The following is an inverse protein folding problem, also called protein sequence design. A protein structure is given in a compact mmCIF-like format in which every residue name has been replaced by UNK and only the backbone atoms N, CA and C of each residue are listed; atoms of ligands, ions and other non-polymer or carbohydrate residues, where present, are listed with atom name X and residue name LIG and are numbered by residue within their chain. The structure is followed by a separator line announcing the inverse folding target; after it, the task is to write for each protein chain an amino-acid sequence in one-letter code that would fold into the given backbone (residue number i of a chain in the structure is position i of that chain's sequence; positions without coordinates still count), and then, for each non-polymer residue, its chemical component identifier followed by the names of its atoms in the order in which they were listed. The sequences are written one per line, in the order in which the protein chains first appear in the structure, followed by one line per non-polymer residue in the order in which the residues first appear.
data_IF_242068835038
#
_entry.id   IF_242068835038
#
_cell.length_a   1.000
_cell.length_b   1.000
_cell.length_c   1.000
_cell.angle_alpha   90.00
_cell.angle_beta   90.00
_cell.angle_gamma   90.00
#
_symmetry.space_group_name_H-M   'P 1'
#
loop_
_entity.id
_entity.type
_entity.pdbx_description
1 polymer ?
#
# COMPACT_ATOMS: atom_id res chain seq x y z
N UNK A 1 -47.80 2.72 9.65
CA UNK A 1 -47.24 3.93 9.50
C UNK A 1 -45.96 4.34 9.74
N UNK A 2 -45.37 3.94 8.44
CA UNK A 2 -43.75 3.84 8.68
C UNK A 2 -43.07 5.49 9.55
N UNK A 3 -42.67 5.14 10.38
CA UNK A 3 -41.84 6.32 11.11
C UNK A 3 -40.69 7.07 10.00
N UNK A 4 -40.88 8.17 9.56
CA UNK A 4 -39.94 8.61 9.05
C UNK A 4 -38.37 8.49 9.12
N UNK A 5 -37.66 8.03 8.74
CA UNK A 5 -36.35 7.48 8.91
C UNK A 5 -35.32 8.99 9.23
N UNK A 6 -34.45 8.95 10.66
CA UNK A 6 -33.97 9.86 10.67
C UNK A 6 -33.00 10.34 9.18
N UNK A 7 -33.51 9.70 7.95
CA UNK A 7 -32.40 9.72 6.88
C UNK A 7 -33.37 11.31 6.34
N UNK A 8 -35.20 11.43 6.05
CA UNK A 8 -35.70 12.34 5.78
C UNK A 8 -35.08 13.92 6.19
N UNK A 9 -34.30 13.77 7.93
CA UNK A 9 -33.77 15.10 8.31
C UNK A 9 -32.31 15.46 7.51
N UNK A 10 -31.47 14.29 7.08
CA UNK A 10 -30.58 14.66 6.64
C UNK A 10 -30.49 15.02 5.02
N UNK A 11 -31.44 14.62 4.30
CA UNK A 11 -31.57 14.71 3.27
C UNK A 11 -32.52 16.57 3.49
N UNK A 12 -33.32 16.95 4.04
CA UNK A 12 -33.84 17.93 3.92
C UNK A 12 -32.80 18.72 4.29
N UNK A 13 -31.36 18.74 5.21
CA UNK A 13 -30.80 19.89 5.44
C UNK A 13 -29.61 19.61 4.19
N UNK A 14 -29.21 18.20 3.47
CA UNK A 14 -28.82 18.45 2.40
C UNK A 14 -29.23 19.13 1.36
N UNK A 15 -30.73 19.24 0.61
CA UNK A 15 -31.44 20.00 0.17
C UNK A 15 -31.56 21.86 0.28
N UNK A 16 -31.72 22.08 1.71
CA UNK A 16 -31.09 23.55 2.20
C UNK A 16 -29.65 23.90 2.10
N UNK A 17 -29.04 23.34 2.12
CA UNK A 17 -27.21 23.31 2.19
C UNK A 17 -27.05 23.49 0.01
N UNK A 18 -28.21 22.93 -0.49
CA UNK A 18 -27.57 23.00 -1.81
C UNK A 18 -28.44 24.20 -2.41
N UNK A 19 -29.69 24.28 -1.79
CA UNK A 19 -30.23 25.37 -2.32
C UNK A 19 -29.75 27.15 -2.01
N UNK A 20 -29.12 27.18 -1.26
CA UNK A 20 -28.07 27.52 -0.73
C UNK A 20 -27.13 28.10 -1.54
N UNK A 21 -26.13 27.06 -1.49
CA UNK A 21 -25.11 27.28 -2.81
C UNK A 21 -25.58 27.77 -4.36
N UNK A 22 -26.50 27.28 -4.74
CA UNK A 22 -27.62 27.78 -5.26
C UNK A 22 -27.57 29.25 -5.98
N UNK A 23 -28.18 29.63 -4.56
CA UNK A 23 -28.30 30.90 -4.69
C UNK A 23 -26.61 32.04 -4.71
N UNK A 24 -25.81 31.34 -4.34
CA UNK A 24 -24.67 31.81 -4.09
C UNK A 24 -23.72 31.13 -5.25
N UNK A 25 -24.26 31.08 -6.08
CA UNK A 25 -22.99 30.23 -7.47
C UNK A 25 -24.24 29.59 -8.22
N UNK A 26 -24.63 30.54 -8.85
CA UNK A 26 -25.75 29.79 -10.08
C UNK A 26 -25.09 29.28 -11.33
N UNK A 27 -23.98 30.01 -11.73
CA UNK A 27 -23.09 29.10 -12.85
C UNK A 27 -22.79 27.58 -12.38
N UNK A 28 -22.07 27.34 -11.37
CA UNK A 28 -21.55 26.52 -10.42
C UNK A 28 -22.46 25.13 -10.17
N UNK A 29 -23.71 26.04 -9.95
CA UNK A 29 -24.56 25.11 -8.99
C UNK A 29 -25.28 23.97 -10.59
N UNK A 30 -25.31 24.94 -11.96
CA UNK A 30 -26.19 24.34 -13.33
C UNK A 30 -24.50 22.90 -13.38
N UNK A 31 -23.56 23.37 -13.58
CA UNK A 31 -22.98 22.13 -13.78
C UNK A 31 -22.67 21.11 -12.87
N UNK A 32 -22.94 21.36 -11.54
CA UNK A 32 -22.99 20.35 -10.42
C UNK A 32 -24.45 19.59 -10.74
N UNK A 33 -25.56 20.24 -11.14
CA UNK A 33 -26.86 19.45 -11.44
C UNK A 33 -26.88 18.46 -12.55
N UNK A 34 -25.72 18.80 -13.45
CA UNK A 34 -25.35 17.97 -14.88
C UNK A 34 -24.70 17.06 -14.20
N UNK A 35 -23.62 17.16 -13.47
CA UNK A 35 -23.06 15.95 -13.08
C UNK A 35 -23.41 15.08 -12.73
N UNK A 36 -24.61 15.40 -11.39
CA UNK A 36 -25.79 14.66 -10.54
C UNK A 36 -26.64 13.60 -11.25
N UNK A 37 -27.01 14.16 -12.64
CA UNK A 37 -28.17 14.51 -13.65
C UNK A 37 -27.47 13.62 -14.36
N UNK A 38 -25.91 13.27 -15.07
CA UNK A 38 -25.19 12.33 -16.01
C UNK A 38 -25.48 12.61 -17.15
N UNK A 39 -25.78 14.01 -17.09
CA UNK A 39 -26.12 15.32 -18.46
C UNK A 39 -24.69 14.92 -19.28
N UNK A 40 -24.10 14.96 -20.07
CA UNK A 40 -23.27 15.66 -21.00
C UNK A 40 -23.52 17.01 -21.51
N UNK A 41 -22.02 18.10 -21.52
CA UNK A 41 -22.90 19.14 -22.24
C UNK A 41 -23.06 19.15 -23.54
N UNK A 42 -23.58 19.89 -24.48
CA UNK A 42 -23.77 19.36 -25.79
C UNK A 42 -22.89 20.41 -26.88
N UNK A 43 -21.41 21.12 -25.83
CA UNK A 43 -20.41 21.47 -26.85
C UNK A 43 -19.61 21.41 -25.54
N UNK A 44 -18.39 21.09 -25.39
CA UNK A 44 -17.16 20.92 -24.97
C UNK A 44 -16.62 22.34 -24.78
N UNK A 45 -16.58 23.39 -25.29
CA UNK A 45 -16.13 24.94 -25.34
C UNK A 45 -16.67 25.43 -24.85
N UNK A 46 -17.59 25.45 -24.16
CA UNK A 46 -18.56 26.63 -23.43
C UNK A 46 -18.05 26.14 -22.50
N UNK A 47 -17.97 24.99 -21.60
CA UNK A 47 -17.60 25.08 -19.86
C UNK A 47 -16.31 25.50 -19.98
N UNK A 48 -15.78 25.32 -20.66
CA UNK A 48 -13.90 26.32 -20.68
C UNK A 48 -13.68 27.71 -20.50
N UNK A 49 -14.97 27.88 -21.08
CA UNK A 49 -14.85 29.53 -20.60
C UNK A 49 -15.56 29.98 -19.35
N UNK A 50 -16.11 28.96 -18.66
CA UNK A 50 -17.01 29.33 -17.31
C UNK A 50 -15.45 28.70 -16.34
N UNK A 51 -14.83 27.63 -16.69
CA UNK A 51 -13.98 27.57 -15.60
C UNK A 51 -12.73 28.73 -15.40
N UNK A 52 -12.78 29.16 -16.60
CA UNK A 52 -11.39 30.64 -16.83
C UNK A 52 -12.31 31.29 -15.69
N UNK A 53 -13.93 31.73 -16.01
CA UNK A 53 -14.11 33.22 -15.41
C UNK A 53 -14.13 32.73 -13.85
N UNK A 54 -14.29 31.60 -13.43
CA UNK A 54 -14.20 31.33 -11.82
C UNK A 54 -12.98 31.73 -11.40
N UNK A 55 -11.46 31.19 -11.96
CA UNK A 55 -10.50 31.73 -11.73
C UNK A 55 -10.38 32.37 -11.91
N UNK A 56 -10.97 33.85 -12.25
CA UNK A 56 -10.22 35.14 -12.44
C UNK A 56 -11.33 35.76 -11.13
N UNK A 57 -11.85 35.14 -10.30
CA UNK A 57 -12.58 36.07 -9.08
C UNK A 57 -11.49 35.56 -7.63
N UNK A 58 -11.22 34.48 -8.26
CA UNK A 58 -10.72 33.83 -6.47
C UNK A 58 -9.16 34.60 -6.45
N UNK A 59 -8.64 35.70 -6.50
CA UNK A 59 -7.15 35.62 -6.23
C UNK A 59 -7.19 37.10 -4.89
N UNK A 60 -8.03 36.21 -4.08
CA UNK A 60 -7.86 37.40 -2.67
C UNK A 60 -8.02 35.56 -1.77
N UNK A 61 -6.47 35.27 -1.31
CA UNK A 61 -7.00 34.58 -0.43
C UNK A 61 -6.97 34.95 1.18
N UNK A 62 -8.28 33.98 1.84
CA UNK A 62 -9.12 34.45 3.09
C UNK A 62 -8.19 33.51 4.16
N UNK A 63 -7.11 34.39 4.46
CA UNK A 63 -6.91 34.12 5.88
C UNK A 63 -7.92 34.20 6.41
N UNK A 64 -8.55 33.74 7.09
CA UNK A 64 -9.65 33.43 8.66
C UNK A 64 -10.04 31.88 9.40
N UNK A 65 -9.47 31.72 10.32
CA UNK A 65 -10.03 30.88 11.08
C UNK A 65 -11.14 30.78 11.16
N UNK A 66 -11.88 29.93 11.08
CA UNK A 66 -13.36 29.51 11.42
C UNK A 66 -13.20 28.12 12.22
N UNK A 67 -13.19 27.39 13.30
CA UNK A 67 -12.90 26.59 13.83
C UNK A 67 -15.01 25.81 14.10
N UNK A 68 -15.18 25.12 13.59
CA UNK A 68 -15.91 23.93 14.05
C UNK A 68 -15.66 23.72 15.11
N UNK A 69 -17.24 23.74 16.19
CA UNK A 69 -16.77 23.28 17.43
C UNK A 69 -16.58 21.72 17.06
N UNK A 70 -16.14 21.25 18.03
CA UNK A 70 -15.88 19.73 18.38
C UNK A 70 -17.30 18.89 19.24
N UNK A 71 -17.42 17.99 18.32
CA UNK A 71 -18.39 16.63 19.07
C UNK A 71 -18.86 16.90 20.43
N UNK A 72 -19.58 16.55 21.38
CA UNK A 72 -19.30 16.57 23.08
C UNK A 72 -18.90 15.02 23.05
N UNK A 73 -18.03 15.10 24.66
CA UNK A 73 -17.50 13.94 24.81
C UNK A 73 -19.06 13.19 25.78
N UNK A 74 -19.25 12.37 24.94
CA UNK A 74 -19.89 11.27 26.00
C UNK A 74 -19.27 10.56 26.90
N UNK A 75 -18.95 11.26 27.96
CA UNK A 75 -18.66 10.44 29.18
C UNK A 75 -19.28 8.60 29.55
N UNK A 76 -18.38 8.20 29.12
CA UNK A 76 -18.79 6.56 29.64
C UNK A 76 -17.88 6.41 31.35
N UNK A 77 -18.53 6.17 32.12
CA UNK A 77 -17.83 5.67 33.50
C UNK A 77 -17.72 4.28 33.41
N UNK A 78 -15.92 4.43 34.38
CA UNK A 78 -15.32 3.26 34.02
C UNK A 78 -16.01 2.41 35.37
N UNK A 79 -15.93 1.04 34.58
CA UNK A 79 -15.91 0.06 35.08
C UNK A 79 -14.98 -1.01 34.92
N UNK A 80 -13.80 -0.54 36.30
CA UNK A 80 -12.61 -1.36 36.32
C UNK A 80 -12.86 -3.27 36.97
N UNK A 81 -12.58 -4.26 35.98
CA UNK A 81 -12.63 -5.30 36.36
C UNK A 81 -10.97 -6.03 35.80
N UNK A 82 -10.95 -6.07 37.33
CA UNK A 82 -9.22 -6.51 37.58
C UNK A 82 -9.55 -8.16 37.04
N UNK A 83 -8.19 -8.54 35.80
CA UNK A 83 -7.98 -10.19 36.06
C UNK A 83 -6.41 -10.05 36.21
N UNK A 84 -6.21 -10.51 37.29
CA UNK A 84 -4.72 -11.25 37.98
C UNK A 84 -3.97 -12.05 36.90
N UNK A 85 -2.52 -11.96 37.11
CA UNK A 85 -1.70 -12.65 35.94
C UNK A 85 -1.52 -14.65 36.31
N UNK A 86 -2.19 -15.41 35.81
CA UNK A 86 -1.73 -16.47 35.87
C UNK A 86 -0.59 -17.02 34.40
N UNK A 87 0.36 -17.74 35.67
CA UNK A 87 1.23 -18.89 34.60
C UNK A 87 2.59 -18.39 33.67
N UNK A 88 3.61 -18.82 34.24
CA UNK A 88 4.97 -18.27 33.20
C UNK A 88 4.95 -20.13 32.92
N UNK A 89 6.02 -19.48 31.57
CA UNK A 89 6.38 -20.43 31.07
C UNK A 89 7.61 -19.83 30.59
N UNK A 90 9.06 -20.27 30.89
CA UNK A 90 10.30 -19.00 30.26
C UNK A 90 10.74 -20.18 29.18
N UNK A 91 10.24 -19.88 27.76
CA UNK A 91 11.18 -20.23 26.91
C UNK A 91 12.83 -19.67 26.70
N UNK A 92 13.61 -20.09 26.09
CA UNK A 92 14.99 -19.63 26.39
C UNK A 92 14.91 -18.50 24.99
N UNK A 93 15.32 -17.33 24.88
CA UNK A 93 15.45 -16.02 24.33
C UNK A 93 15.74 -16.62 22.96
N UNK A 94 16.80 -17.59 22.65
CA UNK A 94 17.55 -17.69 21.20
C UNK A 94 16.84 -18.49 20.04
N UNK A 95 15.90 -18.62 20.26
CA UNK A 95 14.78 -19.86 19.20
C UNK A 95 13.79 -18.91 18.77
N UNK A 96 13.07 -17.51 19.67
CA UNK A 96 12.13 -16.66 18.78
C UNK A 96 12.62 -15.98 17.80
N UNK A 97 13.28 -15.70 17.79
CA UNK A 97 13.40 -14.61 16.56
C UNK A 97 13.20 -14.96 14.93
N UNK A 98 14.16 -16.32 14.94
CA UNK A 98 13.37 -17.53 13.84
C UNK A 98 12.21 -17.17 13.82
N UNK A 99 11.31 -17.40 14.54
CA UNK A 99 9.57 -17.82 14.30
C UNK A 99 8.90 -16.71 13.88
N UNK A 100 9.73 -15.68 13.60
CA UNK A 100 9.21 -14.25 13.22
C UNK A 100 8.97 -14.11 11.74
N UNK A 101 9.59 -15.67 11.03
CA UNK A 101 9.77 -15.69 9.56
C UNK A 101 7.98 -16.23 9.77
N UNK A 102 6.93 -16.23 8.90
CA UNK A 102 6.00 -16.54 8.81
C UNK A 102 5.69 -17.73 7.55
N UNK A 103 5.67 -18.96 8.12
CA UNK A 103 5.41 -19.99 6.42
C UNK A 103 4.01 -19.41 6.16
N UNK A 104 4.37 -18.70 4.86
CA UNK A 104 3.10 -18.14 3.61
C UNK A 104 1.84 -18.80 4.17
N UNK A 105 0.76 -18.08 4.72
CA UNK A 105 -0.35 -18.21 4.85
C UNK A 105 -0.90 -18.23 3.19
N UNK A 106 -1.62 -19.51 2.56
CA UNK A 106 -2.29 -19.21 1.25
C UNK A 106 -3.23 -18.85 1.71
N UNK A 107 -3.36 -17.45 0.92
CA UNK A 107 -4.99 -16.67 1.01
C UNK A 107 -4.65 -16.17 -0.22
N UNK A 108 -6.21 -16.73 -0.87
CA UNK A 108 -6.53 -16.46 -2.11
C UNK A 108 -6.87 -14.72 -1.91
N UNK A 109 -6.22 -14.09 -3.40
CA UNK A 109 -7.10 -12.68 -4.01
C UNK A 109 -8.43 -12.73 -3.55
N UNK A 110 -8.53 -10.92 -3.45
CA UNK A 110 -9.68 -10.89 -3.63
C UNK A 110 -10.42 -10.40 -5.23
N UNK A 111 -10.82 -11.61 -5.92
CA UNK A 111 -11.67 -11.66 -7.27
C UNK A 111 -10.48 -12.33 -7.96
N UNK A 112 -10.50 -13.46 -8.92
CA UNK A 112 -9.48 -13.60 -9.85
C UNK A 112 -9.26 -12.84 -10.97
N UNK A 113 -10.34 -12.18 -11.44
CA UNK A 113 -10.81 -11.64 -12.09
C UNK A 113 -10.45 -9.83 -11.81
N UNK A 114 -9.74 -9.74 -11.15
CA UNK A 114 -9.10 -8.09 -10.74
C UNK A 114 -7.70 -8.30 -10.53
N UNK A 115 -6.85 -7.23 -10.48
CA UNK A 115 -5.77 -6.70 -11.01
C UNK A 115 -5.58 -6.17 -9.59
N UNK A 116 -4.48 -6.29 -8.68
CA UNK A 116 -4.28 -5.36 -7.41
C UNK A 116 -3.00 -4.46 -7.15
N UNK A 117 -2.85 -3.59 -7.48
CA UNK A 117 -1.84 -2.52 -7.67
C UNK A 117 -1.44 -2.11 -6.46
N UNK A 118 -0.57 -2.09 -5.87
CA UNK A 118 0.03 -1.31 -4.86
C UNK A 118 1.55 -0.75 -5.20
N UNK A 119 1.35 0.67 -5.63
CA UNK A 119 2.83 1.50 -5.97
C UNK A 119 2.88 2.05 -4.72
N UNK A 120 4.25 2.08 -4.89
CA UNK A 120 5.36 2.90 -4.03
C UNK A 120 5.91 4.20 -4.41
N UNK A 121 5.94 4.23 -5.33
CA UNK A 121 6.14 6.09 -5.38
C UNK A 121 4.91 6.07 -6.91
N UNK A 122 5.32 8.21 -7.00
CA UNK A 122 4.38 8.48 -8.10
C UNK A 122 4.84 7.86 -8.84
N UNK A 123 6.05 7.44 -9.57
CA UNK A 123 6.14 7.22 -10.98
C UNK A 123 5.40 5.23 -11.28
N UNK A 124 5.35 4.48 -9.98
CA UNK A 124 4.66 3.41 -10.25
C UNK A 124 3.27 3.85 -9.94
N UNK A 125 2.58 5.01 -9.48
CA UNK A 125 1.11 5.15 -9.35
C UNK A 125 0.85 5.44 -11.28
N UNK A 126 1.96 6.21 -11.57
CA UNK A 126 1.80 6.82 -13.29
C UNK A 126 1.43 5.02 -13.91
N UNK A 127 2.48 4.33 -13.58
CA UNK A 127 2.48 2.87 -14.15
C UNK A 127 0.69 2.23 -14.06
N UNK A 128 0.40 2.75 -12.83
CA UNK A 128 -0.54 1.90 -12.30
C UNK A 128 -1.87 2.26 -13.13
N UNK A 129 -1.90 3.68 -13.37
CA UNK A 129 -3.13 4.37 -14.02
C UNK A 129 -2.99 3.73 -15.96
N UNK A 130 -1.98 3.46 -16.14
CA UNK A 130 -1.44 3.03 -17.44
C UNK A 130 -2.43 1.48 -17.83
N UNK A 131 -2.05 0.81 -16.78
CA UNK A 131 -2.82 -0.23 -16.39
C UNK A 131 -4.41 -0.12 -16.71
N UNK A 132 -4.60 0.84 -15.54
CA UNK A 132 -6.22 0.78 -15.39
C UNK A 132 -7.27 1.27 -16.93
N UNK A 133 -6.47 2.34 -17.66
CA UNK A 133 -6.67 3.28 -18.51
C UNK A 133 -6.72 1.77 -20.29
N UNK A 134 -5.91 0.68 -19.82
CA UNK A 134 -5.75 -0.21 -20.94
C UNK A 134 -7.01 -0.83 -20.98
N UNK A 135 -7.50 -1.20 -21.87
CA UNK A 135 -8.97 -2.21 -22.05
C UNK A 135 -8.66 -3.77 -22.33
N UNK A 136 -9.53 -3.63 -20.89
CA UNK A 136 -9.43 -5.05 -20.53
C UNK A 136 -10.65 -5.93 -20.15
N UNK A 137 -11.26 -7.01 -19.45
CA UNK A 137 -11.93 -7.61 -19.34
C UNK A 137 -11.60 -7.46 -17.85
N UNK A 138 -10.85 -7.28 -17.39
CA UNK A 138 -10.08 -7.10 -15.41
C UNK A 138 -10.30 -6.08 -15.19
N UNK A 139 -10.95 -6.13 -13.60
CA UNK A 139 -11.49 -4.83 -13.23
C UNK A 139 -9.44 -4.56 -12.29
N UNK A 140 -9.48 -2.91 -11.98
CA UNK A 140 -8.02 -3.06 -11.75
C UNK A 140 -8.44 -2.13 -10.53
N UNK A 141 -7.99 -2.45 -9.55
CA UNK A 141 -7.72 -2.20 -8.29
C UNK A 141 -6.20 -1.29 -7.53
N UNK A 142 -5.93 -0.19 -7.50
CA UNK A 142 -5.28 1.00 -7.21
C UNK A 142 -4.75 0.71 -5.59
N UNK A 143 -4.11 0.57 -5.06
CA UNK A 143 -4.29 0.65 -3.71
C UNK A 143 -3.32 1.82 -2.82
N UNK A 144 -3.49 3.07 -2.70
CA UNK A 144 -2.84 4.06 -2.35
C UNK A 144 -2.54 3.96 -1.13
N UNK A 145 -0.97 3.86 -0.66
CA UNK A 145 -0.56 4.60 0.42
C UNK A 145 -1.18 5.94 1.46
N UNK A 146 -1.74 5.81 2.75
CA UNK A 146 -2.19 7.24 3.52
C UNK A 146 -1.10 8.01 3.85
N UNK A 147 0.10 7.81 3.48
CA UNK A 147 1.37 8.22 4.19
C UNK A 147 2.08 8.58 3.36
N UNK A 148 3.01 9.79 3.39
CA UNK A 148 4.08 10.19 2.02
C UNK A 148 4.87 9.42 1.86
N UNK A 149 5.42 8.78 0.42
CA UNK A 149 6.58 7.72 0.33
C UNK A 149 7.52 8.44 -0.11
N UNK A 150 8.87 7.78 -0.22
CA UNK A 150 9.86 8.75 -0.56
C UNK A 150 9.80 7.99 -2.83
N UNK A 151 10.50 8.94 -3.27
CA UNK A 151 10.09 8.62 -4.74
C UNK A 151 11.81 8.17 -4.97
N UNK A 152 11.74 7.42 -6.58
CA UNK A 152 13.01 6.59 -7.10
C UNK A 152 13.11 6.98 -8.13
N UNK A 153 13.28 8.28 -8.69
CA UNK A 153 13.47 8.30 -9.89
C UNK A 153 14.74 7.77 -10.97
N UNK A 154 15.47 6.89 -10.52
CA UNK A 154 16.57 5.98 -11.45
C UNK A 154 15.93 4.53 -11.58
N UNK A 155 15.15 4.36 -10.21
CA UNK A 155 15.08 2.60 -10.03
C UNK A 155 13.94 2.14 -10.24
N UNK A 156 12.54 3.00 -9.66
CA UNK A 156 11.30 2.83 -10.60
C UNK A 156 10.89 3.01 -11.91
N UNK A 157 10.23 2.09 -12.24
CA UNK A 157 9.33 2.31 -14.13
C UNK A 157 8.29 2.00 -14.05
N UNK A 158 7.64 2.88 -14.59
CA UNK A 158 5.80 2.69 -15.40
C UNK A 158 6.15 1.81 -16.25
N UNK A 159 6.90 1.78 -16.86
CA UNK A 159 7.01 0.16 -18.20
C UNK A 159 6.75 -0.97 -17.09
N UNK A 160 7.82 -0.88 -16.40
CA UNK A 160 8.26 -2.53 -15.49
C UNK A 160 6.80 -2.49 -14.44
N UNK A 161 6.00 -1.84 -14.39
CA UNK A 161 4.74 -2.04 -13.53
C UNK A 161 3.80 -2.50 -14.75
N UNK A 162 4.04 -2.38 -15.71
CA UNK A 162 2.87 -3.30 -17.16
C UNK A 162 2.86 -4.61 -16.77
N UNK A 163 4.36 -4.96 -16.51
CA UNK A 163 5.03 -6.21 -16.22
C UNK A 163 3.99 -6.96 -15.16
N UNK A 164 3.95 -6.46 -14.23
CA UNK A 164 3.80 -6.71 -12.93
C UNK A 164 4.71 -6.61 -11.98
N UNK A 165 5.78 -7.16 -12.40
CA UNK A 165 7.29 -7.23 -11.26
C UNK A 165 8.72 -6.82 -11.95
N UNK A 166 9.24 -5.50 -11.55
CA UNK A 166 10.61 -5.57 -12.33
C UNK A 166 11.78 -5.25 -11.43
N UNK A 167 12.67 -5.62 -11.98
CA UNK A 167 14.18 -5.61 -11.05
C UNK A 167 14.39 -3.81 -10.59
N UNK A 168 14.02 -3.34 -9.64
CA UNK A 168 14.46 -2.18 -8.97
C UNK A 168 15.82 -1.99 -8.48
N UNK A 169 16.95 -2.63 -8.47
CA UNK A 169 17.98 -2.43 -7.91
C UNK A 169 18.58 -3.97 -8.58
N UNK A 170 19.94 -3.83 -9.45
CA UNK A 170 19.79 -4.85 -10.29
C UNK A 170 21.55 -5.40 -8.86
N UNK A 171 22.04 -6.51 -9.09
CA UNK A 171 24.02 -6.74 -8.47
C UNK A 171 24.16 -7.24 -10.16
N UNK A 172 25.40 -6.50 -10.03
CA UNK A 172 26.38 -6.76 -11.06
C UNK A 172 26.45 -8.47 -11.55
N UNK A 173 26.28 -9.34 -12.33
CA UNK A 173 26.54 -10.28 -13.15
C UNK A 173 25.52 -11.19 -11.90
N UNK A 174 26.08 -12.52 -11.53
CA UNK A 174 25.73 -13.65 -10.51
C UNK A 174 26.43 -13.01 -9.53
N UNK A 175 26.75 -12.18 -8.34
CA UNK A 175 27.40 -11.96 -7.54
C UNK A 175 26.17 -11.69 -6.14
N UNK A 176 24.95 -12.03 -6.29
CA UNK A 176 24.28 -11.75 -5.42
C UNK A 176 24.04 -12.80 -4.71
N UNK A 177 23.28 -12.13 -3.11
CA UNK A 177 23.19 -13.77 -2.47
C UNK A 177 21.50 -13.90 -2.06
N UNK A 178 20.72 -12.85 -2.34
CA UNK A 178 19.98 -12.69 -1.97
C UNK A 178 19.11 -12.07 -3.14
N UNK A 179 17.61 -12.19 -3.68
CA UNK A 179 16.46 -11.24 -4.37
C UNK A 179 15.63 -11.58 -2.96
N UNK A 180 15.26 -9.76 -2.83
CA UNK A 180 14.65 -8.92 -2.15
C UNK A 180 13.04 -8.69 -2.93
N UNK A 181 11.95 -9.26 -2.49
CA UNK A 181 11.29 -8.56 -3.20
C UNK A 181 10.16 -7.50 -2.35
N UNK A 182 10.00 -6.51 -2.51
CA UNK A 182 9.16 -5.66 -2.01
C UNK A 182 7.89 -5.23 -2.95
N UNK A 183 7.00 -4.63 -2.18
CA UNK A 183 5.48 -4.26 -2.76
C UNK A 183 5.22 -2.88 -2.03
N UNK A 184 4.72 -2.04 -2.61
CA UNK A 184 3.90 -0.39 -2.30
C UNK A 184 4.98 -0.23 -1.14
N UNK A 185 4.18 0.18 0.05
CA UNK A 185 4.57 1.15 1.03
C UNK A 185 5.80 0.26 1.70
N UNK A 186 5.86 -0.92 1.25
CA UNK A 186 7.12 -1.62 2.26
C UNK A 186 8.25 -1.83 1.71
N UNK A 187 8.58 -0.83 0.52
CA UNK A 187 9.67 -0.51 -0.63
C UNK A 187 10.99 0.06 0.17
N UNK A 188 10.13 0.99 1.13
CA UNK A 188 11.33 1.72 1.92
C UNK A 188 12.45 0.84 2.92
N UNK A 189 11.03 -0.23 4.16
CA UNK A 189 11.95 -0.90 4.34
C UNK A 189 13.05 -2.56 3.73
N UNK A 190 12.44 -2.50 2.44
CA UNK A 190 13.11 -3.04 1.00
C UNK A 190 14.41 -2.72 0.59
N UNK A 191 14.41 -1.82 0.69
CA UNK A 191 15.73 -0.54 0.32
C UNK A 191 16.53 -0.70 1.41
N UNK A 192 15.99 -0.45 2.34
CA UNK A 192 16.87 -0.18 3.50
C UNK A 192 17.60 -1.35 3.97
N UNK A 193 17.29 -2.52 4.30
CA UNK A 193 16.95 -3.98 4.09
C UNK A 193 18.50 -4.09 3.13
N UNK A 194 18.34 -4.11 1.79
CA UNK A 194 19.41 -4.10 0.83
C UNK A 194 20.52 -3.26 1.79
N UNK A 195 20.21 -2.07 2.11
CA UNK A 195 21.48 -1.26 2.27
C UNK A 195 22.44 -1.58 3.76
N UNK A 196 21.50 -2.24 4.62
CA UNK A 196 22.30 -3.11 6.00
C UNK A 196 22.57 -4.12 6.03
N UNK A 197 22.14 -5.28 5.12
CA UNK A 197 22.91 -6.42 4.82
C UNK A 197 24.09 -6.32 4.05
N UNK A 198 24.12 -5.11 3.23
CA UNK A 198 25.60 -4.41 2.01
C UNK A 198 26.49 -4.29 3.61
N UNK A 199 25.73 -3.57 4.37
CA UNK A 199 26.67 -2.65 5.14
C UNK A 199 27.42 -3.54 6.29
N UNK A 200 26.34 -4.61 7.15
CA UNK A 200 26.75 -5.18 8.40
C UNK A 200 27.34 -6.24 7.71
N UNK A 201 26.97 -6.82 6.97
CA UNK A 201 27.24 -8.51 6.55
C UNK A 201 27.78 -8.74 5.56
N UNK A 202 28.04 -7.84 4.46
CA UNK A 202 28.84 -7.68 3.10
C UNK A 202 28.02 -8.73 1.90
N UNK A 203 26.43 -9.13 2.78
CA UNK A 203 25.57 -9.83 1.90
C UNK A 203 25.22 -8.92 0.60
N UNK A 204 24.98 -9.44 -0.97
CA UNK A 204 24.82 -8.74 -1.99
C UNK A 204 23.09 -9.12 -2.30
N UNK A 205 22.23 -7.94 -1.77
CA UNK A 205 20.97 -7.95 -2.21
C UNK A 205 20.63 -7.59 -3.42
N UNK A 206 19.99 -8.44 -4.40
CA UNK A 206 18.94 -7.69 -5.61
C UNK A 206 17.75 -7.61 -5.34
N UNK A 207 17.33 -6.09 -5.17
CA UNK A 207 15.59 -5.68 -5.27
C UNK A 207 14.86 -6.01 -6.61
N UNK A 208 13.70 -6.57 -6.28
CA UNK A 208 12.66 -6.31 -6.90
C UNK A 208 11.07 -5.71 -6.84
N UNK A 209 10.93 -4.65 -7.20
CA UNK A 209 9.91 -4.58 -6.89
C UNK A 209 8.26 -4.94 -7.72
N UNK A 210 7.63 -5.53 -6.99
CA UNK A 210 6.52 -6.25 -7.24
C UNK A 210 4.76 -5.92 -7.23
N UNK A 211 4.60 -4.49 -7.65
CA UNK A 211 3.43 -3.69 -7.24
C UNK A 211 2.27 -5.16 -7.76
N UNK A 212 2.32 -5.62 -8.82
CA UNK A 212 1.21 -6.57 -9.12
C UNK A 212 1.17 -7.82 -9.43
N UNK A 213 1.26 -9.38 -8.49
CA UNK A 213 1.53 -10.41 -8.68
C UNK A 213 0.48 -11.11 -9.69
N UNK A 214 -0.37 -10.69 -9.74
CA UNK A 214 -1.40 -10.87 -10.82
C UNK A 214 -0.75 -10.71 -12.34
N UNK A 215 -0.19 -9.96 -12.58
CA UNK A 215 0.02 -9.41 -14.01
C UNK A 215 1.50 -10.29 -14.17
N UNK A 216 1.99 -10.79 -12.87
CA UNK A 216 3.46 -11.60 -13.28
C UNK A 216 2.47 -12.68 -13.69
N UNK A 217 1.97 -12.77 -13.46
CA UNK A 217 1.01 -14.48 -13.83
C UNK A 217 0.92 -14.50 -15.26
N UNK A 218 0.53 -13.58 -16.01
CA UNK A 218 -0.10 -13.06 -17.45
C UNK A 218 1.33 -13.18 -18.19
N UNK A 219 2.67 -13.08 -17.65
CA UNK A 219 4.09 -12.86 -18.82
C UNK A 219 4.56 -14.57 -18.84
N UNK A 220 5.61 -14.25 -19.85
CA UNK A 220 6.09 -15.64 -19.92
C UNK A 220 6.56 -16.44 -19.06
N UNK A 221 6.82 -17.64 -19.17
CA UNK A 221 7.83 -17.69 -17.80
C UNK A 221 9.42 -17.61 -17.84
N UNK A 222 9.55 -17.03 -19.15
CA UNK A 222 11.13 -17.22 -19.11
C UNK A 222 11.20 -15.96 -18.27
N UNK A 223 10.37 -14.95 -18.33
CA UNK A 223 10.28 -13.41 -17.55
C UNK A 223 10.19 -13.71 -16.16
N UNK A 224 9.19 -14.38 -15.77
CA UNK A 224 9.04 -14.59 -14.36
C UNK A 224 10.33 -15.36 -13.91
N UNK A 225 11.07 -15.97 -14.32
CA UNK A 225 12.40 -16.80 -13.87
C UNK A 225 13.83 -15.67 -14.35
N UNK A 226 13.02 -14.85 -15.16
CA UNK A 226 14.53 -13.77 -15.40
C UNK A 226 14.22 -12.39 -13.94
N UNK A 227 13.47 -12.17 -13.78
CA UNK A 227 12.64 -11.32 -12.60
C UNK A 227 12.94 -11.89 -11.49
N UNK A 228 12.22 -12.76 -10.95
CA UNK A 228 12.22 -13.72 -9.85
C UNK A 228 13.74 -14.26 -9.53
N UNK A 229 14.08 -14.82 -10.65
CA UNK A 229 15.32 -15.87 -10.29
C UNK A 229 14.87 -16.80 -9.12
N UNK A 230 13.64 -17.43 -9.17
CA UNK A 230 13.25 -18.78 -8.47
C UNK A 230 13.74 -19.51 -8.84
N UNK A 231 14.71 -20.83 -8.10
CA UNK A 231 15.31 -21.61 -8.50
C UNK A 231 16.56 -21.45 -8.62
N UNK A 232 17.47 -20.45 -9.15
CA UNK A 232 18.73 -20.45 -9.06
C UNK A 232 20.31 -20.63 -8.32
N UNK A 233 19.29 -21.18 -7.41
CA UNK A 233 20.36 -21.68 -6.08
C UNK A 233 20.54 -20.50 -4.95
N UNK A 234 19.76 -19.60 -5.48
CA UNK A 234 19.48 -18.47 -4.65
C UNK A 234 18.19 -18.46 -3.91
N UNK A 235 18.12 -17.83 -2.40
CA UNK A 235 17.10 -17.39 -1.77
C UNK A 235 16.30 -16.22 -2.53
N UNK A 236 15.05 -15.98 -2.60
CA UNK A 236 14.19 -15.40 -3.21
C UNK A 236 13.14 -14.83 -1.72
N UNK A 237 13.40 -14.01 -0.95
CA UNK A 237 12.49 -13.25 0.47
C UNK A 237 11.74 -12.08 -0.06
N UNK A 238 10.59 -12.10 0.41
CA UNK A 238 9.37 -10.93 0.26
C UNK A 238 9.37 -10.46 1.56
N UNK A 239 9.22 -8.89 1.34
CA UNK A 239 9.12 -8.24 2.42
C UNK A 239 7.35 -7.94 2.55
N UNK A 240 6.55 -8.09 2.86
CA UNK A 240 5.08 -7.68 2.28
C UNK A 240 4.76 -7.24 3.90
N UNK A 241 3.43 -7.48 4.13
CA UNK A 241 2.40 -7.37 5.63
C UNK A 241 2.12 -8.56 5.26
N UNK A 242 1.58 -8.95 6.35
CA UNK A 242 1.37 -10.21 7.05
C UNK A 242 -0.45 -10.71 6.45
N UNK A 243 -1.33 -9.37 6.49
CA UNK A 243 -2.40 -9.44 5.96
C UNK A 243 -2.67 -9.43 4.55
N UNK A 244 -1.60 -9.27 3.26
CA UNK A 244 -1.54 -8.60 1.86
C UNK A 244 -2.50 -9.61 0.82
N UNK A 245 -3.25 -10.97 1.73
CA UNK A 245 -3.83 -12.04 0.99
C UNK A 245 -3.26 -12.48 -0.44
N UNK A 246 -1.89 -12.23 -0.64
CA UNK A 246 -1.05 -12.62 -1.84
C UNK A 246 -0.74 -13.84 -1.51
N UNK A 247 -0.55 -15.05 -2.65
CA UNK A 247 0.34 -16.11 -2.59
C UNK A 247 1.27 -16.15 -3.12
N UNK A 248 2.18 -15.68 -2.28
CA UNK A 248 3.66 -16.18 -2.77
C UNK A 248 4.50 -17.51 -2.43
N UNK A 249 3.98 -18.64 -2.01
CA UNK A 249 4.65 -19.79 -2.05
C UNK A 249 4.94 -20.18 -3.35
N UNK A 250 4.48 -19.55 -4.23
CA UNK A 250 4.80 -20.24 -5.87
C UNK A 250 6.18 -19.05 -6.06
N UNK A 251 6.38 -18.09 -5.64
CA UNK A 251 7.29 -16.96 -5.88
C UNK A 251 8.52 -16.91 -5.16
N UNK A 252 8.06 -16.93 -4.12
CA UNK A 252 9.14 -17.02 -3.28
C UNK A 252 9.57 -17.90 -2.14
N UNK A 253 10.52 -17.93 -1.59
CA UNK A 253 11.03 -19.27 -0.34
C UNK A 253 10.59 -18.69 0.96
N UNK A 254 10.34 -17.48 1.05
CA UNK A 254 9.90 -16.98 2.46
C UNK A 254 9.31 -15.56 2.42
N UNK A 255 8.21 -14.95 2.85
CA UNK A 255 8.04 -14.08 3.65
C UNK A 255 8.27 -13.38 5.05
N UNK A 256 9.01 -12.09 5.30
CA UNK A 256 9.23 -11.63 6.15
C UNK A 256 7.63 -10.40 6.06
N UNK A 257 7.12 -11.23 6.79
CA UNK A 257 5.90 -10.27 7.68
C UNK A 257 5.81 -9.11 8.27
N UNK A 258 6.05 -7.67 7.29
CA UNK A 258 5.86 -7.12 8.65
C UNK A 258 4.57 -6.58 9.34
N UNK A 259 4.67 -6.05 10.63
CA UNK A 259 3.86 -6.41 11.60
C UNK A 259 2.55 -4.83 11.09
N UNK A 260 1.44 -4.95 11.36
CA UNK A 260 0.72 -4.04 11.30
C UNK A 260 0.81 -2.72 12.46
N UNK A 261 1.00 -1.74 11.89
CA UNK A 261 1.03 -0.37 13.04
C UNK A 261 -0.67 -0.09 12.82
N UNK A 262 -1.45 -0.26 13.95
CA UNK A 262 -2.55 0.01 14.36
C UNK A 262 -2.44 1.48 15.20
N UNK A 263 -3.67 2.55 14.36
CA UNK A 263 -3.28 3.61 15.74
C UNK A 263 -4.02 3.79 17.15
N UNK A 264 -4.40 2.24 16.76
CA UNK A 264 -4.80 2.07 18.38
C UNK A 264 -3.77 1.24 19.65
N UNK A 265 -3.05 1.49 18.71
CA UNK A 265 -1.84 1.01 19.55
C UNK A 265 -0.02 1.46 19.37
N UNK A 266 -0.44 2.99 19.31
CA UNK A 266 0.40 3.53 19.51
C UNK A 266 1.36 3.63 20.73
N UNK A 267 1.01 3.28 21.89
CA UNK A 267 1.53 3.15 23.33
C UNK A 267 2.66 2.03 23.33
N UNK A 268 2.03 0.31 22.33
CA UNK A 268 2.98 -0.50 22.02
C UNK A 268 3.64 -0.48 20.91
N UNK A 269 3.69 0.78 20.10
CA UNK A 269 4.28 1.03 18.76
C UNK A 269 5.56 0.86 18.82
N UNK A 270 6.86 1.26 19.61
CA UNK A 270 8.41 1.59 19.63
C UNK A 270 8.99 0.27 18.99
N UNK A 271 8.74 -0.86 20.03
CA UNK A 271 8.91 -2.41 19.48
C UNK A 271 8.69 -2.71 18.21
N UNK A 272 7.45 -2.70 17.75
CA UNK A 272 6.66 -2.65 16.22
C UNK A 272 7.40 -2.25 15.61
N UNK A 273 7.32 -1.04 15.63
CA UNK A 273 8.37 -0.42 14.44
C UNK A 273 9.87 -0.58 14.63
N UNK A 274 10.54 -1.16 14.78
CA UNK A 274 11.85 -1.32 15.48
C UNK A 274 11.99 -2.19 14.80
N UNK A 275 10.88 -3.54 15.13
CA UNK A 275 11.00 -4.50 14.14
C UNK A 275 10.63 -4.71 12.69
N UNK A 276 9.59 -3.69 12.43
CA UNK A 276 9.88 -3.72 10.99
C UNK A 276 11.26 -2.87 10.56
N UNK A 277 12.07 -2.22 11.47
CA UNK A 277 13.28 -1.76 10.53
C UNK A 277 13.81 -2.36 9.98
N UNK A 278 15.13 -1.91 8.87
CA UNK A 278 15.86 -2.82 8.45
C UNK A 278 17.01 -3.10 9.37
N UNK A 279 17.26 -2.57 10.87
CA UNK A 279 18.28 -3.38 11.50
C UNK A 279 17.59 -4.47 12.11
N UNK A 280 15.55 -4.89 12.61
CA UNK A 280 15.42 -6.01 13.03
C UNK A 280 15.00 -6.97 11.51
N UNK A 281 14.54 -6.55 10.18
CA UNK A 281 14.67 -7.58 9.22
C UNK A 281 16.03 -8.38 8.76
N UNK A 282 17.07 -7.26 8.41
CA UNK A 282 18.64 -8.00 8.13
C UNK A 282 19.02 -9.00 8.86
N UNK A 283 18.88 -9.03 10.35
CA UNK A 283 19.72 -10.25 10.87
C UNK A 283 18.31 -11.77 10.51
N UNK A 284 17.81 -11.69 10.78
CA UNK A 284 16.53 -12.74 10.19
C UNK A 284 16.78 -13.08 8.66
N UNK A 285 16.90 -11.81 7.71
CA UNK A 285 17.54 -12.76 6.64
C UNK A 285 18.74 -13.06 6.82
N UNK A 286 19.59 -12.50 6.71
CA UNK A 286 20.83 -13.69 7.41
C UNK A 286 21.04 -14.72 7.88
N UNK A 287 20.40 -15.19 9.13
CA UNK A 287 20.24 -15.89 9.76
C UNK A 287 19.51 -17.24 8.39
N UNK A 288 18.20 -16.95 7.59
CA UNK A 288 17.71 -17.52 6.96
C UNK A 288 18.72 -17.86 5.16
N UNK A 289 19.48 -17.12 5.00
CA UNK A 289 20.24 -17.38 4.09
C UNK A 289 21.83 -18.10 4.50
N UNK A 290 21.51 -18.27 5.82
CA UNK A 290 22.84 -19.50 6.28
C UNK A 290 22.11 -20.58 6.30
N UNK A 291 20.99 -20.88 6.54
CA UNK A 291 20.09 -21.80 6.98
C UNK A 291 19.79 -22.68 5.42
N UNK A 292 18.94 -21.81 4.29
CA UNK A 292 18.98 -22.03 3.34
C UNK A 292 20.47 -22.56 2.33
N UNK A 293 21.89 -22.12 2.70
CA UNK A 293 23.09 -22.50 2.64
C UNK A 293 23.07 -23.29 2.64
N UNK A 294 22.98 -23.78 4.19
CA UNK A 294 23.68 -25.09 4.82
C UNK A 294 22.72 -25.72 4.54
N UNK A 295 21.60 -26.10 4.14
CA UNK A 295 20.91 -27.38 3.50
C UNK A 295 20.88 -28.14 2.25
N UNK A 296 22.09 -27.43 1.56
CA UNK A 296 22.49 -27.93 0.05
C UNK A 296 23.64 -27.74 0.05
N UNK A 297 24.58 -28.13 0.69
CA UNK A 297 26.07 -28.91 0.93
C UNK A 297 25.49 -30.21 1.76
#
# INVERSE_FOLDING_TARGET
MDVPGPGDEYEGDWEASLKRYEELYPALAIEFRRHVSSTKPCDLKENVALQKSVQTSDNTSPKSTTSLPPPEKLTHENHSQSCSPSGKRKHTEVGEAARQIACLPSRRPADPNAFYIRPCDPEVVAGSFLIAMKPSRMTTMISLPQHVMASYPHSSSRIGVTLGAYVFAEVEGENFDVTLIGVGSEMPYTVGTRSFLDRTYGIKARVVSCPCLGLVFQQPQDYQLSVLKKGCGKPVVVIDVADSNINWEQYADVLVALKPVWRSQLNKSKQTLLCNQPSGIGPKIKVFIDEFTGYRN
#
